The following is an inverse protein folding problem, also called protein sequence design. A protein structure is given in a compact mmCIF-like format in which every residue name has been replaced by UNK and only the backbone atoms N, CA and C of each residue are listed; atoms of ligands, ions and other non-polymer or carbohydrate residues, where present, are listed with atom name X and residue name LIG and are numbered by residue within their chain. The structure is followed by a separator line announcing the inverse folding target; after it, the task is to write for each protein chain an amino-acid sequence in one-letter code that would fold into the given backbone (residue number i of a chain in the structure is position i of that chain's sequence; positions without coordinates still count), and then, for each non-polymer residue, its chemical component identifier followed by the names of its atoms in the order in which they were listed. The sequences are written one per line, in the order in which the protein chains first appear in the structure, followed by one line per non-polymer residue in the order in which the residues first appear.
data_IF_501693819314
#
_entry.id   IF_501693819314
#
_cell.length_a   1.000
_cell.length_b   1.000
_cell.length_c   1.000
_cell.angle_alpha   90.00
_cell.angle_beta   90.00
_cell.angle_gamma   90.00
#
_symmetry.space_group_name_H-M   'P 1'
#
loop_
_entity.id
_entity.type
_entity.pdbx_description
1 polymer ?
#
# COMPACT_ATOMS: atom_id res chain seq x y z
N UNK A 1 2.33 15.61 -19.84
CA UNK A 1 2.71 14.47 -19.49
C UNK A 1 4.55 14.27 -18.44
N UNK A 2 5.09 14.61 -19.42
CA UNK A 2 6.44 14.83 -19.50
C UNK A 2 6.88 15.43 -17.92
N UNK A 3 6.70 16.73 -17.25
CA UNK A 3 6.73 17.41 -16.38
C UNK A 3 7.00 16.81 -15.55
N UNK A 4 5.74 16.14 -15.18
CA UNK A 4 5.38 15.29 -13.65
C UNK A 4 6.22 13.83 -13.92
N UNK A 5 7.12 13.38 -15.23
CA UNK A 5 8.01 12.28 -14.55
C UNK A 5 9.17 12.97 -14.36
N UNK A 6 9.74 13.91 -15.32
CA UNK A 6 11.14 14.48 -14.48
C UNK A 6 10.97 15.13 -12.84
N UNK A 7 9.95 15.54 -12.32
CA UNK A 7 9.84 16.00 -11.25
C UNK A 7 9.64 14.25 -10.15
N UNK A 8 9.21 13.58 -10.46
CA UNK A 8 9.38 12.18 -9.94
C UNK A 8 10.96 11.24 -9.89
N UNK A 9 11.69 11.72 -10.88
CA UNK A 9 12.88 11.24 -11.05
C UNK A 9 13.42 11.83 -10.21
N UNK A 10 13.63 13.53 -10.55
CA UNK A 10 14.10 14.26 -9.68
C UNK A 10 13.86 13.64 -8.16
N UNK A 11 12.98 13.38 -7.45
CA UNK A 11 12.06 13.15 -6.11
C UNK A 11 13.31 12.09 -5.89
N UNK A 12 13.14 10.53 -6.81
CA UNK A 12 13.62 9.83 -6.48
C UNK A 12 15.26 9.52 -6.20
N UNK A 13 16.00 10.67 -6.77
CA UNK A 13 17.65 10.97 -6.37
C UNK A 13 17.88 11.82 -5.30
N UNK A 14 16.47 13.00 -5.53
CA UNK A 14 17.16 12.89 -3.73
C UNK A 14 17.07 11.93 -2.78
N UNK A 15 15.66 11.52 -2.82
CA UNK A 15 15.48 10.04 -1.37
C UNK A 15 16.39 9.11 -1.56
N UNK A 16 17.02 8.94 -2.66
CA UNK A 16 18.40 8.10 -2.77
C UNK A 16 19.18 8.56 -2.22
N UNK A 17 19.80 9.94 -2.09
CA UNK A 17 20.50 10.54 -1.51
C UNK A 17 20.32 10.52 0.00
N UNK A 18 19.08 11.11 0.48
CA UNK A 18 19.00 10.84 1.98
C UNK A 18 18.68 9.12 2.38
N UNK A 19 18.40 8.40 1.84
CA UNK A 19 18.70 7.13 2.41
C UNK A 19 20.09 6.35 2.33
N UNK A 20 20.99 7.06 1.43
CA UNK A 20 22.57 6.91 1.29
C UNK A 20 23.09 7.37 3.04
N UNK A 21 22.73 8.42 3.27
CA UNK A 21 23.12 9.43 4.33
C UNK A 21 22.77 8.72 5.99
N UNK A 22 21.29 8.79 5.95
CA UNK A 22 20.84 8.13 6.69
C UNK A 22 19.24 6.85 6.54
N UNK A 23 20.21 5.64 6.51
CA UNK A 23 19.77 4.88 6.33
C UNK A 23 18.30 3.75 6.89
N UNK A 24 18.65 4.97 8.48
CA UNK A 24 17.70 4.49 9.65
C UNK A 24 16.50 4.74 9.41
N UNK A 25 16.28 6.48 8.09
CA UNK A 25 14.88 7.04 8.14
C UNK A 25 14.22 5.87 7.24
N UNK A 26 13.24 5.12 8.34
CA UNK A 26 11.78 4.30 8.03
C UNK A 26 10.48 5.49 7.10
N UNK A 27 10.44 6.54 7.23
CA UNK A 27 9.91 7.29 6.55
C UNK A 27 10.03 7.92 5.10
N UNK A 28 11.54 7.52 5.29
CA UNK A 28 12.60 8.34 3.41
C UNK A 28 12.31 7.34 2.61
N UNK A 29 12.04 5.96 3.18
CA UNK A 29 12.52 4.69 2.87
C UNK A 29 10.96 4.32 2.14
N UNK A 30 10.03 4.68 2.71
CA UNK A 30 8.74 4.49 2.40
C UNK A 30 8.15 5.73 1.22
N UNK A 31 8.73 6.44 1.47
CA UNK A 31 8.25 7.88 0.25
C UNK A 31 8.85 7.26 -0.79
N UNK A 32 10.44 6.40 -0.77
CA UNK A 32 10.86 6.19 -1.79
C UNK A 32 9.87 5.23 -2.75
N UNK A 33 9.65 4.30 -1.77
CA UNK A 33 8.81 3.59 -1.90
C UNK A 33 7.60 3.48 -3.10
N UNK A 34 6.94 5.06 -2.09
CA UNK A 34 5.43 5.48 -3.08
C UNK A 34 6.21 5.88 -4.67
N UNK A 35 7.47 6.94 -4.49
CA UNK A 35 7.91 7.24 -6.18
C UNK A 35 8.48 5.91 -6.87
N UNK A 36 9.17 5.20 -6.59
CA UNK A 36 9.36 4.36 -7.24
C UNK A 36 7.98 3.26 -8.00
N UNK A 37 6.84 3.03 -6.81
CA UNK A 37 5.81 2.67 -7.67
C UNK A 37 5.05 3.48 -8.93
N UNK A 38 5.29 5.00 -8.68
CA UNK A 38 4.62 6.11 -9.44
C UNK A 38 5.43 5.79 -10.71
N UNK A 39 6.76 5.44 -10.58
CA UNK A 39 7.40 5.42 -12.13
C UNK A 39 7.57 4.16 -12.21
N UNK A 40 6.72 3.23 -12.03
CA UNK A 40 6.67 1.55 -12.67
C UNK A 40 7.83 0.81 -11.75
N UNK A 41 8.87 0.68 -11.13
CA UNK A 41 10.02 0.47 -10.33
C UNK A 41 9.47 -0.04 -9.59
N UNK A 42 8.51 -1.46 -9.97
CA UNK A 42 7.57 -2.42 -8.53
C UNK A 42 8.50 -3.23 -7.54
N UNK A 43 9.72 -3.73 -8.20
CA UNK A 43 10.73 -4.42 -7.58
C UNK A 43 11.23 -3.70 -6.54
N UNK A 44 11.77 -2.65 -7.04
CA UNK A 44 12.33 -1.93 -5.83
C UNK A 44 11.39 -1.09 -4.77
N UNK A 45 10.30 -0.77 -5.37
CA UNK A 45 9.14 -0.86 -4.61
C UNK A 45 8.97 -1.60 -3.56
N UNK A 46 8.91 -2.24 -3.91
CA UNK A 46 9.06 -3.84 -2.94
C UNK A 46 9.89 -4.32 -2.04
N UNK A 47 10.89 -3.59 -2.64
CA UNK A 47 12.14 -3.98 -1.40
C UNK A 47 12.29 -2.75 -0.60
N UNK A 48 11.83 -1.71 -0.72
CA UNK A 48 11.61 -0.40 0.32
C UNK A 48 10.20 -0.76 1.24
N UNK A 49 9.37 -1.18 0.71
CA UNK A 49 8.34 -1.59 1.72
C UNK A 49 8.74 -2.81 2.78
N UNK A 50 9.36 -3.85 2.18
CA UNK A 50 9.72 -4.99 2.87
C UNK A 50 11.25 -4.57 3.85
N UNK A 51 11.79 -3.83 3.42
CA UNK A 51 12.90 -3.04 4.79
C UNK A 51 12.30 -1.94 5.59
N UNK A 52 11.13 -1.39 5.13
CA UNK A 52 10.35 -0.52 6.34
C UNK A 52 9.67 -1.58 7.22
N UNK A 53 9.40 -2.23 6.59
CA UNK A 53 8.35 -3.53 7.67
C UNK A 53 9.22 -4.46 8.16
N UNK A 54 11.13 -4.52 8.03
CA UNK A 54 11.49 -5.16 8.87
C UNK A 54 12.07 -4.40 10.00
N UNK A 55 12.21 -2.94 9.77
CA UNK A 55 12.54 -2.09 10.74
C UNK A 55 11.40 -1.43 11.98
N UNK A 56 10.45 -1.41 11.00
CA UNK A 56 9.28 -0.97 11.66
C UNK A 56 7.82 -2.13 11.11
N UNK A 57 7.51 -2.91 12.26
CA UNK A 57 6.51 -3.93 11.79
C UNK A 57 5.45 -3.16 12.08
N UNK A 58 5.33 -2.19 12.86
CA UNK A 58 4.07 -1.64 13.04
C UNK A 58 3.86 -0.07 12.51
N UNK A 59 3.80 -0.50 10.90
CA UNK A 59 4.17 1.13 9.88
C UNK A 59 2.77 0.55 9.25
N UNK A 60 1.35 0.15 9.62
CA UNK A 60 0.28 -0.23 8.01
C UNK A 60 0.37 0.19 6.66
N UNK A 61 0.90 1.45 6.59
CA UNK A 61 1.10 1.75 5.23
C UNK A 61 1.80 1.32 4.18
N UNK A 62 2.99 0.89 4.87
CA UNK A 62 3.48 -0.31 4.68
C UNK A 62 3.44 -1.85 3.93
N UNK A 63 2.53 -1.96 4.93
CA UNK A 63 1.52 -3.45 4.98
C UNK A 63 0.93 -3.09 3.49
N UNK A 64 0.15 -2.59 3.16
CA UNK A 64 -1.02 -1.64 2.91
C UNK A 64 -0.10 -1.56 1.36
N UNK A 65 0.94 -0.98 1.11
CA UNK A 65 1.80 -0.71 -0.04
C UNK A 65 2.77 -1.89 -0.68
N UNK A 66 3.22 -2.94 -0.12
CA UNK A 66 3.14 -3.67 -0.24
C UNK A 66 2.30 -5.10 -0.49
N UNK A 67 1.18 -4.84 0.02
CA UNK A 67 -0.10 -5.58 -0.48
C UNK A 67 -0.74 -5.24 -2.21
N UNK A 68 -0.45 -4.06 -2.51
CA UNK A 68 -0.79 -3.92 -3.76
C UNK A 68 0.14 -3.89 -4.33
N UNK A 69 1.24 -4.24 -3.89
CA UNK A 69 2.06 -3.99 -5.24
C UNK A 69 2.09 -5.67 -5.44
N UNK A 70 2.01 -6.64 -4.72
CA UNK A 70 2.29 -8.05 -4.57
C UNK A 70 0.17 -8.83 -5.08
N UNK A 71 -0.65 -7.97 -5.31
CA UNK A 71 -1.89 -7.87 -6.11
C UNK A 71 -2.08 -7.80 -7.56
N UNK A 72 -0.78 -6.46 -7.54
CA UNK A 72 -0.88 -6.59 -8.80
C UNK A 72 0.28 -7.65 -10.21
N UNK A 73 0.80 -8.47 -8.74
CA UNK A 73 1.88 -9.13 -9.48
C UNK A 73 0.92 -10.81 -9.37
N UNK A 74 -0.13 -10.72 -8.82
CA UNK A 74 -0.95 -11.87 -8.88
C UNK A 74 -1.17 -12.75 -7.48
N UNK A 75 0.08 -12.19 -7.01
CA UNK A 75 0.06 -12.86 -5.41
C UNK A 75 -0.88 -12.31 -4.79
N UNK A 76 -2.21 -12.93 -5.03
CA UNK A 76 -3.49 -12.61 -3.68
C UNK A 76 -3.70 -13.14 -2.62
N UNK A 77 -2.57 -14.48 -2.58
CA UNK A 77 -3.19 -14.97 -1.33
C UNK A 77 -1.62 -13.51 -0.24
N UNK A 78 -0.29 -13.58 -0.64
CA UNK A 78 0.61 -12.74 0.02
C UNK A 78 0.12 -10.99 0.12
N UNK A 79 -0.51 -10.33 -0.75
CA UNK A 79 -1.28 -9.49 -0.79
C UNK A 79 -2.61 -9.35 0.34
N UNK A 80 -3.47 -10.43 0.60
CA UNK A 80 -4.05 -10.59 1.66
C UNK A 80 -3.59 -10.98 3.03
N UNK A 81 -1.99 -11.27 3.04
CA UNK A 81 -1.80 -11.22 4.63
C UNK A 81 -1.20 -10.11 5.00
N UNK A 82 -0.53 -9.44 3.82
CA UNK A 82 -0.22 -7.95 3.89
C UNK A 82 -1.66 -7.01 4.42
N UNK A 83 -2.34 -6.57 3.89
CA UNK A 83 -3.96 -6.47 4.11
C UNK A 83 -4.41 -6.52 5.59
N UNK A 84 -4.30 -7.55 5.66
CA UNK A 84 -4.69 -8.22 6.89
C UNK A 84 -4.43 -7.59 8.48
N UNK A 85 -2.38 -7.74 8.06
CA UNK A 85 -1.43 -7.24 9.03
C UNK A 85 -1.67 -5.61 9.21
N UNK A 86 -1.82 -4.79 8.25
CA UNK A 86 -2.13 -3.74 8.02
C UNK A 86 -3.24 -3.03 8.67
N UNK A 87 -4.40 -3.86 8.66
CA UNK A 87 -5.53 -3.87 9.27
C UNK A 87 -5.44 -4.35 11.19
N UNK A 88 -4.77 -5.36 11.38
CA UNK A 88 -3.74 -5.46 12.55
C UNK A 88 -3.61 -4.22 13.48
N UNK A 89 -2.76 -3.83 12.84
CA UNK A 89 -1.86 -2.07 13.34
C UNK A 89 -2.62 -0.83 13.27
N UNK A 90 -3.57 -1.11 12.23
CA UNK A 90 -4.94 0.29 12.45
C UNK A 90 -6.08 -0.55 11.87
N UNK A 91 -7.41 -0.63 12.92
CA UNK A 91 -8.51 -1.38 12.70
C UNK A 91 -9.25 -0.08 12.25
N UNK A 92 -9.23 1.05 11.49
CA UNK A 92 -9.96 1.53 11.18
C UNK A 92 -9.23 1.84 9.71
N UNK A 93 -7.85 1.67 9.25
CA UNK A 93 -8.27 1.77 7.86
C UNK A 93 -8.69 0.93 7.02
N UNK A 94 -9.14 2.54 6.27
CA UNK A 94 -10.46 2.20 5.23
C UNK A 94 -9.59 1.77 3.49
N UNK A 95 -8.52 2.39 3.63
CA UNK A 95 -7.62 1.58 2.39
C UNK A 95 -7.40 0.11 2.25
N UNK A 96 -6.78 -0.07 3.57
CA UNK A 96 -6.66 -1.59 3.67
C UNK A 96 -8.10 -3.27 3.58
N UNK A 97 -8.98 -2.23 4.79
CA UNK A 97 -10.26 -2.63 4.19
C UNK A 97 -11.08 -2.94 3.04
N UNK A 98 -10.57 -1.83 2.04
CA UNK A 98 -11.46 -1.48 0.45
C UNK A 98 -10.34 -2.82 -0.28
N UNK A 99 -8.82 -2.90 -0.10
CA UNK A 99 -7.96 -3.32 -0.96
C UNK A 99 -8.09 -4.67 -0.71
N UNK A 100 -8.25 -5.16 0.77
CA UNK A 100 -8.69 -6.90 1.27
C UNK A 100 -10.18 -7.07 0.65
N UNK A 101 -11.37 -6.26 0.52
CA UNK A 101 -12.22 -6.97 0.34
C UNK A 101 -12.21 -7.26 -1.57
N UNK A 102 -11.08 -6.07 -2.59
CA UNK A 102 -11.32 -6.19 -3.61
C UNK A 102 -10.12 -7.08 -3.98
N UNK A 103 -9.51 -7.84 -2.50
CA UNK A 103 -8.71 -9.28 -3.20
C UNK A 103 -9.53 -10.49 -3.40
N UNK A 104 -9.86 -10.41 -1.86
CA UNK A 104 -11.26 -11.36 -1.38
C UNK A 104 -11.92 -12.18 -2.85
N UNK A 105 -12.36 -10.53 -3.46
CA UNK A 105 -13.62 -11.11 -4.27
C UNK A 105 -12.60 -11.32 -5.79
N UNK A 106 -11.16 -11.50 -5.80
CA UNK A 106 -10.49 -11.82 -7.28
C UNK A 106 -10.00 -13.17 -6.96
N UNK A 107 -10.27 -14.06 -5.21
CA UNK A 107 -9.88 -15.30 -5.04
C UNK A 107 -11.33 -15.39 -4.90
N UNK A 108 -12.34 -15.06 -5.17
CA UNK A 108 -13.96 -15.99 -5.34
C UNK A 108 -14.66 -15.88 -3.86
N UNK A 109 -13.57 -15.49 -2.59
CA UNK A 109 -14.00 -15.50 -1.34
C UNK A 109 -15.31 -14.41 -1.22
N UNK A 110 -16.59 -14.65 -1.66
CA UNK A 110 -17.27 -13.55 -1.69
C UNK A 110 -17.81 -13.00 -0.90
N UNK A 111 -18.07 -13.94 0.47
CA UNK A 111 -19.01 -13.76 2.25
C UNK A 111 -18.00 -12.71 2.57
N UNK A 112 -16.52 -13.05 2.50
CA UNK A 112 -15.61 -12.36 3.24
C UNK A 112 -15.36 -10.91 2.47
N UNK A 113 -15.32 -10.82 1.45
CA UNK A 113 -15.48 -9.74 0.79
C UNK A 113 -15.98 -8.82 1.17
N UNK A 114 -17.67 -9.16 0.59
CA UNK A 114 -19.01 -8.44 1.24
C UNK A 114 -18.87 -7.72 3.12
N UNK A 115 -17.98 -8.28 3.97
CA UNK A 115 -17.97 -8.35 4.97
C UNK A 115 -17.08 -7.30 5.16
N UNK A 116 -15.92 -7.10 4.45
CA UNK A 116 -15.28 -5.82 4.58
C UNK A 116 -15.18 -4.57 3.50
N UNK A 117 -15.83 -5.16 2.23
CA UNK A 117 -16.72 -3.88 2.20
C UNK A 117 -17.62 -2.86 3.15
N UNK A 118 -18.69 -3.58 3.99
CA UNK A 118 -19.37 -3.17 4.55
C UNK A 118 -18.68 -2.40 6.06
N UNK A 119 -17.28 -2.64 6.14
CA UNK A 119 -16.43 -2.32 7.11
C UNK A 119 -16.16 -0.67 6.34
N UNK A 120 -15.30 -0.95 5.27
CA UNK A 120 -14.99 0.58 4.55
C UNK A 120 -16.45 1.25 4.72
N UNK A 121 -17.75 1.24 4.47
CA UNK A 121 -18.70 1.85 4.29
C UNK A 121 -19.11 2.37 5.88
N UNK A 122 -19.04 1.43 6.76
CA UNK A 122 -19.33 1.86 8.39
C UNK A 122 -18.20 2.92 8.79
N UNK A 123 -17.08 2.68 8.23
CA UNK A 123 -15.51 3.48 8.63
C UNK A 123 -15.66 5.20 7.79
N UNK A 124 -16.13 5.02 6.68
CA UNK A 124 -16.07 6.13 5.39
C UNK A 124 -17.55 6.32 4.82
N UNK A 125 -19.05 6.43 5.82
CA UNK A 125 -20.14 6.68 5.09
C UNK A 125 -20.02 7.51 4.09
N UNK A 126 -19.66 8.75 3.69
CA UNK A 126 -19.84 9.66 2.55
C UNK A 126 -19.13 9.19 1.34
N UNK A 127 -18.31 8.33 1.76
CA UNK A 127 -17.52 7.36 0.56
C UNK A 127 -18.98 6.35 -0.03
N UNK A 128 -19.47 5.62 1.04
CA UNK A 128 -20.60 5.06 0.04
C UNK A 128 -21.64 5.78 -0.73
N UNK A 129 -22.09 7.36 -0.09
CA UNK A 129 -22.41 7.95 -1.33
C UNK A 129 -21.81 8.33 -2.76
N UNK A 130 -20.51 8.37 -2.54
CA UNK A 130 -19.82 8.92 -3.50
C UNK A 130 -19.18 7.45 -4.48
N UNK A 131 -20.09 6.16 -4.08
CA UNK A 131 -20.09 4.93 -4.88
C UNK A 131 -21.32 4.69 -5.41
N UNK A 132 -22.31 5.03 -5.01
CA UNK A 132 -23.77 4.57 -4.91
C UNK A 132 -25.13 5.98 -5.59
N UNK A 133 -24.33 6.56 -5.82
CA UNK A 133 -24.94 8.17 -5.95
C UNK A 133 -24.90 8.43 -7.43
#
# INVERSE_FOLDING_TARGET
VSSNLNLLDDAEQALRQVVNLQPDMVATKSNLGVILERLGKLSEAEQCYRAVIAASPEFPEAHNNLGNILKGAGKLEEAQSCYMNAIARKADYVDAHYNLANTLRERELLEDAKQQYFKTLKLQPKLAEAWYG
#
